data_IF_882320958065
#
_entry.id   IF_882320958065
#
_cell.length_a   1.000
_cell.length_b   1.000
_cell.length_c   1.000
_cell.angle_alpha   90.00
_cell.angle_beta   90.00
_cell.angle_gamma   90.00
#
_symmetry.space_group_name_H-M   'P 1'
#
loop_
_entity.id
_entity.type
_entity.pdbx_description
1 polymer ?
#
# COMPACT_ATOMS: atom_id res chain seq x y z
N UNK A 1 18.31 -5.93 10.63
CA UNK A 1 17.10 -6.17 10.78
C UNK A 1 15.89 -6.70 9.59
N UNK A 2 16.33 -8.01 10.12
CA UNK A 2 15.78 -8.69 8.93
C UNK A 2 14.13 -7.97 8.28
N UNK A 3 14.33 -8.08 7.28
CA UNK A 3 13.17 -7.20 6.10
C UNK A 3 12.63 -8.14 6.04
N UNK A 4 10.97 -8.00 6.60
CA UNK A 4 9.77 -8.47 6.33
C UNK A 4 9.30 -8.76 4.71
N UNK A 5 9.46 -10.01 4.43
CA UNK A 5 8.86 -10.01 2.81
C UNK A 5 7.66 -9.66 2.48
N UNK A 6 7.05 -9.90 3.41
CA UNK A 6 5.48 -9.06 3.67
C UNK A 6 5.28 -8.14 4.67
N UNK A 7 5.39 -6.76 4.78
CA UNK A 7 4.78 -6.07 5.48
C UNK A 7 3.31 -5.41 5.63
N UNK A 8 2.67 -4.81 6.61
CA UNK A 8 1.87 -3.90 6.70
C UNK A 8 2.22 -2.82 6.38
N UNK A 9 1.08 -2.28 5.49
CA UNK A 9 0.85 -0.76 4.98
C UNK A 9 -0.88 -0.41 5.37
N UNK A 10 -0.72 0.84 6.41
CA UNK A 10 -1.79 1.05 6.89
C UNK A 10 -2.28 2.07 6.17
N UNK A 11 -1.51 3.34 5.33
CA UNK A 11 -2.18 4.38 4.26
C UNK A 11 -0.58 4.92 3.69
N UNK A 12 -1.40 5.00 2.25
CA UNK A 12 -0.50 6.06 1.94
C UNK A 12 -0.27 7.14 1.93
N UNK A 13 0.95 8.24 1.49
CA UNK A 13 1.29 9.28 2.19
C UNK A 13 -0.41 10.57 1.66
N UNK A 14 -0.68 11.20 2.61
CA UNK A 14 -1.99 11.92 2.31
C UNK A 14 -2.11 12.72 1.07
N UNK A 15 -0.76 13.12 0.25
CA UNK A 15 -1.05 13.49 -0.88
C UNK A 15 -1.29 12.52 -2.02
N UNK A 16 -1.19 11.00 -1.70
CA UNK A 16 -1.58 10.36 -2.50
C UNK A 16 -2.39 9.18 -2.29
N UNK A 17 -3.28 9.23 -1.53
CA UNK A 17 -4.21 8.38 -0.70
C UNK A 17 -5.66 8.09 -1.87
N UNK A 18 -5.48 9.25 -2.85
CA UNK A 18 -6.35 9.41 -4.14
C UNK A 18 -6.03 8.91 -5.38
N UNK A 19 -4.70 8.80 -5.51
CA UNK A 19 -4.13 8.73 -6.62
C UNK A 19 -3.76 6.81 -6.89
N UNK A 20 -4.51 6.63 -8.10
CA UNK A 20 -4.41 5.45 -8.77
C UNK A 20 -4.86 5.02 -10.09
N UNK A 21 -3.72 4.39 -10.74
CA UNK A 21 -3.90 4.01 -11.95
C UNK A 21 -4.87 3.80 -12.33
N UNK A 22 -5.33 2.49 -11.74
CA UNK A 22 -7.21 1.84 -12.08
C UNK A 22 -8.02 3.28 -12.03
N UNK A 23 -8.18 3.78 -11.65
CA UNK A 23 -9.28 4.93 -11.37
C UNK A 23 -8.56 6.37 -12.64
N UNK A 24 -7.34 6.20 -13.14
CA UNK A 24 -7.07 7.40 -14.08
C UNK A 24 -7.46 7.15 -15.23
N UNK A 25 -7.26 5.52 -15.47
CA UNK A 25 -7.21 5.00 -16.77
C UNK A 25 -8.26 4.40 -17.33
N UNK A 26 -8.75 4.05 -18.52
CA UNK A 26 -9.83 3.38 -19.11
C UNK A 26 -10.07 1.87 -18.16
N UNK A 27 -11.31 1.40 -18.20
CA UNK A 27 -11.16 -0.10 -17.82
C UNK A 27 -10.82 -0.97 -18.00
N UNK A 28 -10.74 -0.92 -19.71
CA UNK A 28 -10.44 -2.09 -20.42
C UNK A 28 -8.98 -2.04 -20.44
N UNK A 29 -8.24 -0.89 -20.20
CA UNK A 29 -6.85 -0.76 -20.37
C UNK A 29 -6.31 -1.36 -18.75
N UNK A 30 -6.70 -0.74 -17.41
CA UNK A 30 -6.92 -1.44 -16.53
C UNK A 30 -6.84 -3.17 -16.24
N UNK A 31 -8.21 -3.68 -16.95
CA UNK A 31 -8.37 -5.13 -17.22
C UNK A 31 -6.86 -5.56 -17.79
N UNK A 32 -6.88 -5.44 -18.84
CA UNK A 32 -5.56 -5.83 -19.73
C UNK A 32 -4.32 -5.68 -18.84
N UNK A 33 -3.81 -4.79 -18.11
CA UNK A 33 -2.92 -4.43 -17.18
C UNK A 33 -2.95 -5.40 -16.32
N UNK A 34 -4.21 -5.87 -15.13
CA UNK A 34 -4.43 -7.17 -14.35
C UNK A 34 -4.42 -8.28 -15.24
N UNK A 35 -4.40 -8.14 -16.33
CA UNK A 35 -4.38 -10.01 -16.82
C UNK A 35 -3.09 -10.24 -17.28
N UNK A 36 -2.51 -9.26 -17.59
CA UNK A 36 -0.46 -9.47 -17.35
C UNK A 36 -0.23 -9.69 -16.87
N UNK A 37 -0.42 -8.85 -15.88
CA UNK A 37 0.18 -9.40 -14.54
C UNK A 37 0.11 -10.85 -13.75
N UNK A 38 -0.95 -10.84 -13.90
CA UNK A 38 -1.71 -12.52 -13.34
C UNK A 38 -0.86 -13.60 -14.11
N UNK A 39 -1.02 -13.22 -15.58
CA UNK A 39 -0.63 -14.60 -16.72
C UNK A 39 1.01 -14.33 -16.49
N UNK A 40 1.60 -13.20 -16.12
CA UNK A 40 3.62 -13.01 -16.16
C UNK A 40 3.68 -13.85 -14.56
N UNK A 41 2.58 -13.79 -13.64
CA UNK A 41 3.23 -14.27 -12.37
C UNK A 41 2.45 -15.85 -12.44
N UNK A 42 2.33 -16.67 -13.68
CA UNK A 42 1.55 -17.46 -13.36
C UNK A 42 0.28 -18.11 -12.58
N UNK A 43 -0.14 -16.91 -12.39
CA UNK A 43 -1.33 -17.06 -11.53
C UNK A 43 -1.28 -17.12 -10.29
N UNK A 44 0.16 -16.71 -9.64
CA UNK A 44 0.70 -16.76 -8.18
C UNK A 44 0.84 -15.46 -7.74
N UNK A 45 0.78 -15.77 -6.05
CA UNK A 45 1.01 -14.55 -5.62
C UNK A 45 2.87 -14.16 -4.87
N UNK A 46 2.78 -13.25 -6.11
CA UNK A 46 4.76 -12.60 -5.78
C UNK A 46 5.09 -12.38 -4.57
N UNK A 47 4.30 -12.34 -3.47
CA UNK A 47 5.14 -12.33 -1.65
C UNK A 47 4.67 -13.40 -1.49
N UNK A 48 3.93 -14.44 -1.60
CA UNK A 48 3.68 -15.50 -0.69
C UNK A 48 3.87 -16.79 -1.35
N UNK A 49 3.95 -16.99 -2.78
CA UNK A 49 3.85 -18.11 -3.63
C UNK A 49 2.61 -18.73 -3.88
N UNK A 50 1.57 -18.36 -3.14
CA UNK A 50 0.38 -18.85 -3.48
C UNK A 50 -0.64 -18.82 -5.17
N UNK A 51 -0.67 -20.28 -5.76
CA UNK A 51 -1.69 -19.85 -6.77
C UNK A 51 -2.78 -19.87 -6.34
N UNK A 52 -3.41 -18.98 -7.10
CA UNK A 52 -4.79 -18.67 -7.03
C UNK A 52 -5.69 -17.92 -7.58
N UNK A 53 -5.75 -18.46 -8.93
CA UNK A 53 -6.01 -17.83 -10.40
C UNK A 53 -7.56 -16.99 -10.34
N UNK A 54 -8.00 -17.14 -9.24
CA UNK A 54 -9.87 -16.50 -9.80
C UNK A 54 -9.68 -15.31 -8.56
N UNK A 55 -9.00 -15.52 -7.86
CA UNK A 55 -8.34 -14.85 -6.60
C UNK A 55 -7.32 -13.70 -6.50
N UNK A 56 -7.25 -13.61 -7.48
CA UNK A 56 -5.61 -12.73 -7.25
C UNK A 56 -5.82 -11.15 -7.68
N UNK A 57 -5.58 -10.22 -6.76
CA UNK A 57 -5.54 -8.73 -6.77
C UNK A 57 -4.58 -8.01 -7.51
N UNK A 58 -4.53 -7.30 -8.47
CA UNK A 58 -3.55 -6.27 -9.08
C UNK A 58 -3.39 -5.69 -7.88
N UNK A 59 -1.99 -4.90 -7.02
CA UNK A 59 -1.57 -4.24 -6.18
C UNK A 59 -0.75 -3.67 -7.05
N UNK A 60 -1.32 -2.09 -6.70
CA UNK A 60 -0.04 -0.87 -7.64
C UNK A 60 1.00 -0.74 -6.03
N UNK A 61 2.42 -0.76 -6.54
CA UNK A 61 3.50 -0.20 -5.84
C UNK A 61 3.86 0.95 -6.40
N UNK A 62 4.03 2.44 -5.41
CA UNK A 62 4.34 3.37 -5.61
C UNK A 62 6.02 4.16 -4.41
N UNK A 63 6.43 5.01 -5.19
CA UNK A 63 7.35 5.59 -4.79
C UNK A 63 7.13 6.85 -5.13
N UNK A 64 7.85 7.64 -4.03
CA UNK A 64 7.19 9.30 -3.89
C UNK A 64 8.70 10.20 -3.90
N UNK A 65 9.05 11.05 -5.07
CA UNK A 65 9.59 11.87 -4.91
C UNK A 65 9.40 13.17 -4.49
N UNK A 66 9.87 13.54 -3.11
CA UNK A 66 8.80 14.63 -2.68
C UNK A 66 9.72 15.80 -2.98
N UNK A 67 10.57 15.60 -3.56
CA UNK A 67 11.55 17.09 -4.18
C UNK A 67 11.14 17.21 -5.57
N UNK A 68 11.16 16.61 -6.04
CA UNK A 68 10.43 16.66 -7.82
C UNK A 68 9.15 16.83 -7.89
N UNK A 69 8.40 16.22 -6.65
CA UNK A 69 7.10 16.24 -6.71
C UNK A 69 6.25 15.47 -7.61
N UNK A 70 7.19 13.80 -7.30
CA UNK A 70 6.97 13.19 -8.67
C UNK A 70 5.95 11.44 -7.53
N UNK A 71 5.00 11.22 -8.16
CA UNK A 71 4.22 10.31 -7.99
C UNK A 71 4.64 9.11 -9.21
N UNK A 72 5.47 7.68 -8.35
CA UNK A 72 5.74 7.08 -9.71
C UNK A 72 5.15 6.02 -9.26
N UNK A 73 4.23 5.27 -10.36
CA UNK A 73 4.25 4.13 -9.91
C UNK A 73 5.34 2.87 -10.96
N UNK A 74 6.02 1.95 -9.67
CA UNK A 74 7.05 1.40 -9.93
C UNK A 74 6.93 -0.07 -10.42
N UNK A 75 5.52 -0.18 -9.77
CA UNK A 75 5.10 -1.65 -10.75
C UNK A 75 3.63 -2.33 -10.19
N UNK A 76 3.45 -3.00 -10.79
CA UNK A 76 1.69 -3.96 -10.51
C UNK A 76 2.26 -5.35 -10.41
N UNK A 77 1.79 -5.55 -8.86
CA UNK A 77 2.29 -6.86 -8.43
C UNK A 77 0.78 -7.81 -8.30
N UNK A 78 0.62 -9.19 -8.85
CA UNK A 78 -0.27 -10.13 -8.51
C UNK A 78 -0.05 -10.73 -7.40
N UNK A 79 -1.05 -10.29 -6.34
CA UNK A 79 -1.01 -10.47 -4.80
C UNK A 79 -2.24 -11.75 -4.66
N UNK A 80 -2.25 -12.52 -3.33
CA UNK A 80 -3.51 -13.10 -3.01
C UNK A 80 -4.46 -11.99 -2.18
N UNK A 81 -5.89 -12.55 -2.14
CA UNK A 81 -6.59 -11.58 -1.03
C UNK A 81 -5.39 -11.21 -0.05
N UNK A 82 -5.06 -12.19 1.20
CA UNK A 82 -4.25 -11.68 2.10
C UNK A 82 -2.68 -11.07 2.28
N UNK A 83 -2.46 -11.52 1.37
CA UNK A 83 -0.99 -10.39 0.64
C UNK A 83 -1.61 -8.81 0.78
N UNK A 84 -2.58 -8.84 -0.37
CA UNK A 84 -2.96 -7.59 -0.45
C UNK A 84 -3.92 -6.88 0.43
N UNK A 85 -5.20 -7.29 1.26
CA UNK A 85 -5.52 -6.55 2.65
C UNK A 85 -4.76 -6.27 3.71
N UNK A 86 -3.26 -7.07 3.67
CA UNK A 86 -2.07 -6.64 3.99
C UNK A 86 -1.63 -5.52 4.15
N UNK A 87 -1.70 -4.97 2.77
CA UNK A 87 -1.11 -4.19 1.98
C UNK A 87 -1.92 -2.51 2.07
N UNK A 88 -3.31 -2.90 2.16
CA UNK A 88 -4.44 -2.10 2.07
C UNK A 88 -4.98 -2.22 3.84
N UNK A 89 -4.22 -2.14 4.80
CA UNK A 89 -4.32 -2.92 6.10
C UNK A 89 -5.84 -2.02 6.77
N UNK A 90 -5.61 -1.01 7.14
CA UNK A 90 -6.40 0.20 7.61
C UNK A 90 -8.04 -0.03 6.58
N UNK A 91 -8.15 -0.07 5.00
CA UNK A 91 -9.39 -0.70 4.39
C UNK A 91 -9.73 -2.20 4.70
N UNK A 92 -8.76 -2.94 5.26
CA UNK A 92 -9.10 -4.55 5.27
C UNK A 92 -9.63 -5.05 6.56
N UNK A 93 -9.00 -4.02 7.77
CA UNK A 93 -9.05 -4.22 8.84
C UNK A 93 -10.15 -2.99 9.68
N UNK A 94 -9.32 -1.72 9.87
CA UNK A 94 -9.66 -0.63 10.52
C UNK A 94 -11.15 -0.39 10.45
N UNK A 95 -11.40 -0.22 8.95
CA UNK A 95 -12.58 0.21 9.10
C UNK A 95 -13.77 -0.89 9.13
N UNK A 96 -13.73 -1.65 9.56
CA UNK A 96 -14.69 -2.48 10.45
C UNK A 96 -15.25 -2.10 11.41
N UNK A 97 -16.43 -2.42 11.44
CA UNK A 97 -17.18 -1.59 12.79
C UNK A 97 -17.55 -2.96 13.48
N UNK A 98 -17.96 -3.87 13.51
CA UNK A 98 -17.65 -5.13 13.95
C UNK A 98 -17.01 -5.72 14.77
N UNK A 99 -16.30 -5.39 16.06
CA UNK A 99 -15.06 -6.04 16.51
C UNK A 99 -15.43 -7.94 16.12
N UNK A 100 -16.35 -8.37 16.48
CA UNK A 100 -15.90 -10.28 15.74
C UNK A 100 -15.61 -9.87 14.69
N UNK A 101 -16.30 -9.94 13.52
CA UNK A 101 -15.41 -9.64 12.39
C UNK A 101 -14.11 -9.07 11.90
N UNK A 102 -13.56 -8.49 12.81
CA UNK A 102 -12.55 -7.55 12.76
C UNK A 102 -11.56 -8.55 13.10
N UNK A 103 -11.85 -8.76 14.40
CA UNK A 103 -11.02 -9.54 15.24
C UNK A 103 -10.86 -11.07 14.19
N UNK A 104 -11.71 -11.60 13.93
CA UNK A 104 -11.48 -12.73 12.64
C UNK A 104 -10.60 -12.37 11.66
N UNK A 105 -11.00 -11.61 11.04
CA UNK A 105 -10.24 -11.03 9.73
C UNK A 105 -8.52 -10.76 10.24
N UNK A 106 -8.56 -9.99 11.40
CA UNK A 106 -7.05 -10.13 12.55
C UNK A 106 -6.41 -11.12 12.69
N UNK A 107 -7.06 -11.83 12.93
CA UNK A 107 -6.45 -13.28 13.34
C UNK A 107 -5.70 -14.11 11.68
N UNK A 108 -6.73 -13.83 10.88
CA UNK A 108 -6.59 -14.80 9.39
C UNK A 108 -5.07 -14.06 9.21
N UNK A 109 -5.42 -12.40 8.93
CA UNK A 109 -3.87 -11.95 8.42
C UNK A 109 -2.56 -11.73 9.06
N UNK A 110 -2.75 -11.96 10.57
CA UNK A 110 -1.54 -12.06 11.10
C UNK A 110 -1.30 -13.87 11.39
N UNK A 111 -1.88 -14.52 11.42
CA UNK A 111 -1.17 -16.34 10.65
C UNK A 111 -0.65 -15.92 9.16
N UNK A 112 -0.73 -15.35 8.19
CA UNK A 112 -0.62 -15.26 7.21
C UNK A 112 0.49 -14.72 7.00
N UNK A 113 0.46 -13.38 7.75
CA UNK A 113 2.37 -12.69 7.71
C UNK A 113 3.08 -13.42 8.54
N UNK A 114 2.58 -14.30 9.60
CA UNK A 114 3.49 -14.56 10.26
C UNK A 114 4.17 -16.09 9.39
N UNK A 115 3.41 -16.74 8.74
CA UNK A 115 3.88 -18.21 7.67
C UNK A 115 4.55 -17.57 6.39
N UNK A 116 4.36 -16.24 6.16
CA UNK A 116 4.96 -15.88 5.00
C UNK A 116 6.34 -15.30 5.19
N UNK A 117 6.51 -14.47 6.23
CA UNK A 117 7.68 -13.92 7.04
C UNK A 117 8.37 -15.01 8.12
N UNK A 118 8.43 -16.27 8.30
CA UNK A 118 8.14 -17.08 9.11
C UNK A 118 9.44 -16.28 10.71
N UNK A 119 7.51 -15.77 11.36
CA UNK A 119 8.25 -14.33 11.87
C UNK A 119 7.18 -15.42 13.39
N UNK A 120 7.56 -14.65 14.59
CA UNK A 120 6.62 -14.75 15.79
C UNK A 120 5.73 -13.68 15.63
N UNK A 121 4.55 -13.90 16.48
CA UNK A 121 3.74 -12.87 17.22
C UNK A 121 4.39 -11.78 17.59
N UNK A 122 5.02 -11.77 18.63
CA UNK A 122 5.76 -10.27 19.25
C UNK A 122 6.35 -9.59 17.99
N UNK A 123 7.12 -10.00 17.19
CA UNK A 123 7.61 -9.66 15.87
C UNK A 123 6.55 -8.77 15.05
N UNK A 124 5.57 -9.53 14.62
CA UNK A 124 4.30 -8.85 14.10
C UNK A 124 3.58 -8.26 14.62
N UNK A 125 3.13 -8.36 15.77
CA UNK A 125 2.48 -7.25 17.17
C UNK A 125 3.40 -5.60 16.58
N UNK A 126 4.76 -5.74 16.90
CA UNK A 126 5.85 -5.04 17.12
C UNK A 126 6.13 -3.94 15.47
N UNK A 127 5.81 -4.71 14.42
CA UNK A 127 5.49 -3.94 12.79
C UNK A 127 4.45 -3.49 12.69
N UNK A 128 3.08 -4.15 13.55
CA UNK A 128 2.08 -3.34 12.79
C UNK A 128 2.17 -2.10 13.83
N UNK A 129 2.65 -2.07 15.32
CA UNK A 129 2.82 -0.93 16.17
C UNK A 129 3.40 0.16 15.31
N UNK A 130 4.64 -0.25 14.92
CA UNK A 130 5.45 0.29 14.05
C UNK A 130 5.05 1.27 12.71
N UNK A 131 3.75 0.39 12.10
CA UNK A 131 3.14 0.80 11.02
C UNK A 131 2.40 2.30 11.56
N UNK A 132 1.87 1.80 12.79
CA UNK A 132 0.73 2.62 13.22
C UNK A 132 1.16 3.74 13.58
N UNK A 133 2.49 4.04 13.79
CA UNK A 133 3.11 5.52 15.02
C UNK A 133 3.79 5.87 13.57
N UNK A 134 3.73 5.41 12.40
CA UNK A 134 4.18 6.44 11.24
C UNK A 134 2.81 6.84 10.82
N UNK A 135 1.74 6.12 11.14
CA UNK A 135 0.66 6.51 10.57
C UNK A 135 -0.33 7.68 11.44
N UNK A 136 -0.44 7.46 12.41
CA UNK A 136 -1.25 8.17 13.71
C UNK A 136 0.28 8.80 14.54
N UNK A 137 0.66 9.90 14.72
CA UNK A 137 1.10 10.82 15.93
C UNK A 137 0.01 10.56 16.95
N UNK A 138 0.27 9.53 18.48
CA UNK A 138 -1.02 9.65 19.51
C UNK A 138 -0.63 10.87 19.79
N UNK A 139 -1.90 11.19 20.59
CA UNK A 139 -1.99 12.92 21.44
C UNK A 139 -1.96 12.27 22.63
N UNK A 140 -1.42 11.32 23.34
CA UNK A 140 -2.35 11.57 24.73
C UNK A 140 -1.04 11.60 25.63
N UNK A 141 0.43 11.54 25.18
CA UNK A 141 1.52 11.80 26.30
C UNK A 141 2.76 12.80 25.32
N UNK A 142 2.18 14.01 25.36
CA UNK A 142 3.10 14.77 24.41
C UNK A 142 3.71 15.97 25.47
N UNK A 143 4.77 16.17 25.46
CA UNK A 143 5.39 17.41 25.62
C UNK A 143 5.72 18.40 24.91
N UNK A 144 5.94 19.71 25.55
CA UNK A 144 6.09 20.56 24.60
C UNK A 144 6.89 20.50 23.12
N UNK A 145 8.20 19.63 23.20
CA UNK A 145 9.01 19.34 22.15
C UNK A 145 8.12 18.56 21.22
N UNK A 146 7.52 17.51 21.68
CA UNK A 146 6.51 17.12 20.58
C UNK A 146 5.42 17.44 19.85
N UNK A 147 4.87 18.64 21.03
CA UNK A 147 3.66 19.35 19.88
C UNK A 147 4.76 20.48 18.56
N UNK A 148 5.58 21.03 19.10
CA UNK A 148 6.67 21.67 18.18
C UNK A 148 6.83 21.18 17.02
N UNK A 149 7.59 19.65 16.94
CA UNK A 149 7.21 18.59 16.24
C UNK A 149 6.40 18.37 15.27
N UNK A 150 5.45 18.47 15.74
CA UNK A 150 3.73 17.74 15.08
C UNK A 150 3.45 19.06 14.51
N UNK A 151 3.20 20.25 14.65
CA UNK A 151 3.39 21.69 13.95
C UNK A 151 4.11 21.72 12.65
N UNK A 152 5.47 21.54 12.55
CA UNK A 152 6.21 21.21 11.75
C UNK A 152 5.93 19.71 10.59
N UNK A 153 5.50 19.00 11.35
CA UNK A 153 5.14 17.88 10.26
C UNK A 153 3.95 18.07 9.49
N UNK A 154 2.82 18.77 10.17
CA UNK A 154 1.51 19.34 9.90
C UNK A 154 1.68 20.29 8.83
N UNK A 155 2.14 21.27 9.08
CA UNK A 155 3.13 22.28 7.87
C UNK A 155 3.70 21.68 6.63
N UNK A 156 4.53 20.54 6.64
CA UNK A 156 4.93 19.99 5.59
C UNK A 156 4.41 19.22 5.06
N UNK A 157 3.15 18.62 6.07
CA UNK A 157 2.54 17.78 5.36
C UNK A 157 1.11 18.64 4.38
N UNK A 158 0.96 19.88 5.41
CA UNK A 158 0.06 20.95 4.47
C UNK A 158 1.00 21.77 2.99
N UNK A 159 1.94 21.71 3.15
CA UNK A 159 3.12 22.19 2.06
C UNK A 159 3.06 20.76 0.55
N UNK A 160 3.62 19.97 1.30
CA UNK A 160 3.46 18.88 0.05
C UNK A 160 1.80 18.38 -0.49
N UNK A 161 0.76 18.53 0.12
CA UNK A 161 -0.81 18.73 -0.44
C UNK A 161 -0.73 19.65 -1.34
N UNK A 162 -0.14 20.73 -1.10
CA UNK A 162 -0.03 21.85 -1.96
C UNK A 162 0.37 22.10 -2.99
N UNK A 163 1.37 20.92 -3.34
CA UNK A 163 1.90 21.03 -4.66
C UNK A 163 1.19 20.37 -5.85
N UNK A 164 2.21 20.72 -6.70
CA UNK A 164 1.65 19.90 -8.14
C UNK A 164 2.44 18.80 -8.70
N UNK A 165 1.77 17.51 -8.09
CA UNK A 165 2.26 16.17 -8.16
C UNK A 165 2.36 15.76 -9.63
N UNK A 166 3.43 15.02 -10.33
CA UNK A 166 3.29 14.65 -11.77
C UNK A 166 3.28 12.98 -11.27
N UNK A 167 1.97 12.18 -12.43
CA UNK A 167 2.65 10.61 -12.57
C UNK A 167 3.64 10.56 -13.29
N UNK A 168 4.15 9.54 -12.59
CA UNK A 168 5.27 8.93 -13.87
C UNK A 168 5.38 7.30 -13.69
N UNK A 169 5.27 6.65 -14.73
CA UNK A 169 4.96 5.37 -14.94
C UNK A 169 6.16 4.50 -15.29
N UNK A 170 6.72 4.00 -14.77
CA UNK A 170 7.90 3.32 -14.60
C UNK A 170 7.88 2.43 -16.09
N UNK A 171 9.29 1.67 -16.73
CA UNK A 171 9.11 1.86 -18.26
C UNK A 171 8.93 -0.35 -17.97
N UNK A 172 9.36 -1.18 -16.56
CA UNK A 172 8.87 -1.89 -16.39
C UNK A 172 7.29 -2.62 -16.06
N UNK A 173 6.32 -1.51 -15.57
CA UNK A 173 5.04 -1.52 -16.09
C UNK A 173 4.31 -2.51 -16.95
N UNK A 174 3.14 -2.77 -17.11
CA UNK A 174 2.73 -3.48 -18.31
C UNK A 174 2.01 -2.68 -18.81
N UNK A 175 1.97 -2.32 -20.02
CA UNK A 175 1.09 -0.86 -20.85
C UNK A 175 1.60 0.24 -20.57
N UNK A 176 3.18 0.68 -19.94
CA UNK A 176 3.42 1.97 -19.38
C UNK A 176 3.18 3.09 -20.60
N UNK A 177 3.45 2.81 -21.61
CA UNK A 177 3.21 3.63 -22.60
C UNK A 177 1.85 4.46 -23.33
N UNK A 178 0.83 2.89 -23.06
CA UNK A 178 -0.35 3.26 -23.30
C UNK A 178 -0.94 3.89 -21.61
N UNK A 179 -0.79 3.35 -20.44
CA UNK A 179 -1.05 4.10 -19.06
C UNK A 179 -0.16 5.66 -19.66
N UNK A 180 0.39 6.22 -19.64
CA UNK A 180 1.13 7.22 -19.81
C UNK A 180 0.27 8.56 -20.74
N UNK A 181 0.07 7.72 -21.99
CA UNK A 181 -0.70 8.91 -22.46
C UNK A 181 -2.15 9.13 -21.97
N UNK A 182 -2.85 8.22 -21.07
CA UNK A 182 -3.94 8.86 -20.28
C UNK A 182 -3.92 9.57 -19.40
N UNK A 183 -2.49 9.66 -18.15
CA UNK A 183 -2.63 9.96 -17.85
C UNK A 183 -1.32 11.80 -18.17
N UNK A 184 -1.63 12.03 -19.24
CA UNK A 184 -0.91 13.34 -19.55
C UNK A 184 -2.23 14.08 -20.31
N UNK A 185 -3.33 13.60 -20.26
CA UNK A 185 -5.06 13.58 -21.02
C UNK A 185 -5.31 14.62 -19.87
#
# INVERSE_FOLDING_TARGET
MDEFRLTIEIGKPSYAQYNTVREAIPRSLWNAVRNHVHERSGHMCEICGKHDPDNLHAHEVWDYDEEAFLLILKEIQSLCKSCHDLKHFHHAVLRIKDRKVRDRVMRKLKRHFMRVNDCTEKEFTRHYYNQLAKSEVEPDARSMEDLLEMNALRERQAFLMRQQWRFVVADQVPFADEIRSQLES
#
